data_IF_953956371805
#
_entry.id   IF_953956371805
#
_cell.length_a   1.000
_cell.length_b   1.000
_cell.length_c   1.000
_cell.angle_alpha   90.00
_cell.angle_beta   90.00
_cell.angle_gamma   90.00
#
_symmetry.space_group_name_H-M   'P 1'
#
loop_
_entity.id
_entity.type
_entity.pdbx_description
1 polymer ?
#
# COMPACT_ATOMS: atom_id res chain seq x y z
N UNK A 1 -10.84 -6.89 26.36
CA UNK A 1 -10.05 -7.51 26.07
C UNK A 1 -9.53 -9.27 25.12
N UNK A 2 -10.22 -10.41 26.39
CA UNK A 2 -9.93 -11.47 25.58
C UNK A 2 -9.68 -11.68 23.97
N UNK A 3 -10.83 -11.31 23.17
CA UNK A 3 -11.10 -11.49 22.27
C UNK A 3 -9.88 -11.20 21.09
N UNK A 4 -8.70 -10.19 21.12
CA UNK A 4 -8.13 -9.84 19.97
C UNK A 4 -7.04 -10.36 20.56
N UNK A 5 -6.70 -10.42 21.99
CA UNK A 5 -5.34 -11.34 22.30
C UNK A 5 -5.48 -12.75 21.62
N UNK A 6 -6.75 -13.49 21.66
CA UNK A 6 -6.94 -14.95 21.26
C UNK A 6 -6.88 -14.58 19.41
N UNK A 7 -6.98 -13.92 19.30
CA UNK A 7 -6.88 -13.83 18.05
C UNK A 7 -5.49 -13.93 17.31
N UNK A 8 -4.35 -12.61 18.19
CA UNK A 8 -3.69 -13.31 17.45
C UNK A 8 -2.46 -13.96 18.03
N UNK A 9 -2.95 -14.60 18.66
CA UNK A 9 -2.52 -16.17 19.87
C UNK A 9 -3.01 -17.35 18.88
N UNK A 10 -3.99 -17.17 18.44
CA UNK A 10 -4.41 -18.22 17.12
C UNK A 10 -3.93 -18.33 15.81
N UNK A 11 -3.84 -16.73 15.10
CA UNK A 11 -2.44 -16.92 14.01
C UNK A 11 -1.03 -17.21 14.65
N UNK A 12 -0.74 -17.26 15.77
CA UNK A 12 0.61 -17.46 15.87
C UNK A 12 0.68 -18.76 16.16
N UNK A 13 -0.50 -19.59 16.88
CA UNK A 13 -0.44 -21.54 17.40
C UNK A 13 -0.51 -21.90 15.41
N UNK A 14 -1.70 -21.00 14.65
CA UNK A 14 -1.78 -21.68 13.14
C UNK A 14 -0.11 -21.72 12.75
N UNK A 15 0.93 -20.64 12.73
CA UNK A 15 1.87 -20.51 12.19
C UNK A 15 3.20 -21.63 12.74
N UNK A 16 2.92 -22.27 13.83
CA UNK A 16 3.24 -23.06 14.48
C UNK A 16 3.15 -24.31 13.96
N UNK A 17 2.01 -24.36 13.73
CA UNK A 17 1.46 -25.84 13.17
C UNK A 17 1.48 -25.79 11.34
N UNK A 18 2.45 -24.84 11.13
CA UNK A 18 2.32 -25.05 9.80
C UNK A 18 3.46 -25.81 9.46
N UNK A 19 3.55 -27.20 8.24
CA UNK A 19 4.97 -27.19 7.98
C UNK A 19 6.12 -26.75 7.41
N UNK A 20 7.50 -27.04 7.58
CA UNK A 20 8.64 -26.66 7.81
C UNK A 20 8.86 -25.37 6.64
N UNK A 21 8.81 -25.71 5.52
CA UNK A 21 8.79 -24.53 4.16
C UNK A 21 7.75 -23.78 4.47
N UNK A 22 6.48 -23.77 5.11
CA UNK A 22 5.75 -22.97 4.89
C UNK A 22 5.99 -21.75 6.38
N UNK A 23 6.94 -22.54 7.13
CA UNK A 23 6.59 -21.42 8.47
C UNK A 23 8.50 -20.25 7.96
N UNK A 24 9.57 -20.97 6.93
CA UNK A 24 10.27 -20.25 7.23
C UNK A 24 11.44 -20.84 5.59
N UNK A 25 11.56 -19.63 4.77
CA UNK A 25 12.00 -19.78 3.63
C UNK A 25 13.20 -21.00 3.15
N UNK A 26 14.24 -21.10 4.56
CA UNK A 26 15.20 -22.06 4.18
C UNK A 26 14.90 -23.13 4.62
N UNK A 27 13.87 -23.42 5.03
CA UNK A 27 13.19 -24.53 4.25
C UNK A 27 12.73 -25.15 3.48
N UNK A 28 12.73 -24.45 1.88
CA UNK A 28 11.87 -24.74 1.04
C UNK A 28 13.28 -25.20 0.08
N UNK A 29 13.26 -26.15 0.06
CA UNK A 29 13.62 -27.07 -1.17
C UNK A 29 13.50 -27.35 -2.30
N UNK A 30 12.58 -26.57 -2.94
CA UNK A 30 11.67 -27.05 -4.43
C UNK A 30 11.19 -25.32 -4.60
N UNK A 31 11.10 -24.78 -5.85
CA UNK A 31 10.65 -24.03 -6.31
C UNK A 31 8.96 -23.68 -5.95
N UNK A 32 8.68 -25.29 -5.55
CA UNK A 32 7.38 -25.06 -5.43
C UNK A 32 6.88 -24.22 -4.20
N UNK A 33 7.66 -25.29 -3.11
CA UNK A 33 7.92 -24.85 -1.94
C UNK A 33 8.12 -23.37 -1.29
N UNK A 34 9.38 -22.41 -1.93
CA UNK A 34 8.88 -20.93 -2.09
C UNK A 34 7.82 -20.32 -3.01
N UNK A 35 7.16 -20.91 -3.95
CA UNK A 35 6.23 -20.01 -4.29
C UNK A 35 4.66 -20.08 -2.91
N UNK A 36 4.61 -21.80 -2.50
CA UNK A 36 3.90 -21.25 -1.67
C UNK A 36 3.95 -20.82 -0.32
N UNK A 37 5.83 -21.15 -0.06
CA UNK A 37 5.77 -20.26 0.89
C UNK A 37 5.28 -18.79 0.76
N UNK A 38 5.56 -17.93 -0.41
CA UNK A 38 5.68 -16.14 -0.02
C UNK A 38 3.99 -16.51 -0.53
N UNK A 39 3.38 -17.13 -1.06
CA UNK A 39 2.25 -17.01 -1.14
C UNK A 39 1.04 -16.86 -0.10
N UNK A 40 1.18 -18.20 1.17
CA UNK A 40 0.87 -17.77 2.42
C UNK A 40 1.61 -16.81 2.75
N UNK A 41 2.75 -16.47 3.18
CA UNK A 41 3.09 -15.24 3.80
C UNK A 41 2.55 -14.02 3.39
N UNK A 42 2.46 -13.87 2.44
CA UNK A 42 1.36 -12.52 1.91
C UNK A 42 -0.02 -12.93 2.19
N UNK A 43 -0.70 -13.63 2.44
CA UNK A 43 -2.20 -13.81 2.59
C UNK A 43 -2.40 -13.45 3.94
N UNK A 44 -1.24 -14.43 4.81
CA UNK A 44 -1.62 -14.65 6.28
C UNK A 44 -1.56 -12.92 6.98
N UNK A 45 -0.31 -12.58 6.40
CA UNK A 45 -0.24 -11.08 6.73
C UNK A 45 -1.59 -10.06 6.33
N UNK A 46 -1.90 -10.02 5.18
CA UNK A 46 -2.66 -9.33 4.46
C UNK A 46 -4.29 -9.34 5.54
N UNK A 47 -4.46 -10.46 5.78
CA UNK A 47 -5.54 -10.76 7.03
C UNK A 47 -5.29 -10.45 8.13
N UNK A 48 -4.17 -10.36 8.86
CA UNK A 48 -3.57 -9.58 9.96
C UNK A 48 -3.81 -8.13 10.03
N UNK A 49 -3.57 -7.42 8.97
CA UNK A 49 -3.74 -6.41 8.62
C UNK A 49 -5.10 -5.91 8.51
N UNK A 50 -5.99 -6.84 8.28
CA UNK A 50 -7.56 -6.26 7.66
C UNK A 50 -8.20 -6.83 9.24
N UNK A 51 -8.01 -7.53 10.04
CA UNK A 51 -8.64 -7.91 11.24
C UNK A 51 -8.03 -6.74 12.66
N UNK A 52 -6.45 -5.92 11.98
CA UNK A 52 -6.50 -4.99 13.07
C UNK A 52 -7.50 -3.87 12.67
N UNK A 53 -8.45 -3.87 11.61
CA UNK A 53 -8.81 -2.64 11.63
C UNK A 53 -10.26 -2.52 12.27
N UNK A 54 -11.33 -3.70 12.62
CA UNK A 54 -12.66 -3.06 13.52
C UNK A 54 -11.63 -2.92 14.93
N UNK A 55 -10.43 -3.43 15.27
CA UNK A 55 -9.84 -2.62 16.56
C UNK A 55 -9.22 -1.92 17.00
N UNK A 56 -8.89 -1.21 15.53
CA UNK A 56 -7.94 0.27 15.99
C UNK A 56 -9.38 1.19 15.04
N UNK A 57 -10.24 1.35 15.03
CA UNK A 57 -11.41 2.05 14.81
C UNK A 57 -11.82 2.51 15.72
N UNK A 58 -12.09 3.63 15.80
CA UNK A 58 -12.87 4.93 16.92
C UNK A 58 -13.69 4.05 18.00
N UNK A 59 -14.75 3.36 17.46
CA UNK A 59 -14.94 2.29 18.39
C UNK A 59 -14.68 1.36 18.95
N UNK A 60 -13.65 0.72 18.40
CA UNK A 60 -12.57 -0.38 18.99
C UNK A 60 -11.97 0.02 20.12
N UNK A 61 -11.17 1.24 20.23
CA UNK A 61 -10.38 1.54 20.86
C UNK A 61 -10.74 2.25 22.13
N UNK A 62 -12.23 2.42 21.70
CA UNK A 62 -12.90 3.15 23.24
C UNK A 62 -12.65 1.77 24.30
N UNK A 63 -12.21 0.71 24.64
CA UNK A 63 -12.39 0.03 24.57
C UNK A 63 -11.22 -0.16 25.71
N UNK A 64 -9.89 0.37 24.82
CA UNK A 64 -8.82 -0.33 24.98
C UNK A 64 -7.81 0.67 25.35
N UNK A 65 -6.99 0.02 26.70
CA UNK A 65 -5.54 0.86 26.80
C UNK A 65 -4.70 1.49 25.70
N UNK A 66 -3.69 2.56 25.76
CA UNK A 66 -2.92 3.17 25.26
C UNK A 66 -1.84 2.18 24.54
N UNK A 67 -1.27 1.25 25.71
CA UNK A 67 -0.29 -0.50 25.31
C UNK A 67 -0.50 -1.37 24.53
N UNK A 68 -2.16 -1.68 24.43
CA UNK A 68 -2.88 -2.39 23.68
C UNK A 68 -2.73 -1.86 22.27
N UNK A 69 -3.57 -0.44 22.12
CA UNK A 69 -3.42 0.14 20.59
C UNK A 69 -2.31 0.31 20.37
N UNK A 70 -0.93 0.37 20.76
CA UNK A 70 0.40 0.43 20.43
C UNK A 70 0.84 -1.22 19.98
N UNK A 71 0.43 -2.20 20.96
CA UNK A 71 0.50 -3.69 20.31
C UNK A 71 -0.27 -3.99 19.29
N UNK A 72 -1.68 -3.61 18.83
CA UNK A 72 -1.78 -4.21 17.84
C UNK A 72 -1.52 -3.34 16.37
N UNK A 73 -1.38 -1.61 16.66
CA UNK A 73 -0.47 -1.04 15.63
C UNK A 73 0.72 -1.78 15.26
N UNK A 74 1.43 -1.80 16.42
CA UNK A 74 3.24 -2.56 15.68
C UNK A 74 2.57 -3.83 15.26
N UNK A 75 1.89 -4.93 15.62
CA UNK A 75 1.55 -6.33 14.77
C UNK A 75 0.87 -5.96 13.52
N UNK A 76 0.25 -5.21 13.24
CA UNK A 76 -0.43 -4.29 11.65
C UNK A 76 0.78 -3.71 10.92
N UNK A 77 1.79 -2.50 11.36
CA UNK A 77 2.47 -2.69 10.63
C UNK A 77 3.80 -3.83 10.47
N UNK A 78 4.13 -4.62 11.02
CA UNK A 78 4.75 -5.47 11.08
C UNK A 78 4.10 -6.36 9.73
N UNK A 79 2.99 -6.85 9.72
CA UNK A 79 2.38 -7.55 8.63
C UNK A 79 1.73 -6.73 7.21
N UNK A 80 2.04 -5.60 7.46
CA UNK A 80 2.26 -4.73 6.45
C UNK A 80 3.34 -5.26 5.47
N UNK A 81 4.34 -4.77 6.15
CA UNK A 81 5.34 -4.63 5.67
C UNK A 81 6.16 -6.26 5.51
N UNK A 82 5.60 -7.17 6.22
CA UNK A 82 5.84 -8.75 5.34
C UNK A 82 4.92 -8.91 4.05
N UNK A 83 4.04 -8.39 4.33
CA UNK A 83 2.48 -8.68 3.20
C UNK A 83 3.27 -8.16 1.88
N UNK A 84 3.95 -7.05 1.60
CA UNK A 84 4.63 -6.02 0.69
C UNK A 84 6.12 -6.84 0.13
N UNK A 85 6.83 -7.48 0.80
CA UNK A 85 8.07 -8.03 0.75
C UNK A 85 7.66 -9.48 0.43
N UNK A 86 6.73 -10.19 1.05
CA UNK A 86 6.52 -11.33 0.23
C UNK A 86 5.88 -10.99 -1.19
N UNK A 87 5.03 -10.22 -1.30
CA UNK A 87 4.48 -10.20 -2.96
C UNK A 87 5.59 -9.64 -3.88
N UNK A 88 6.85 -8.57 -3.10
CA UNK A 88 7.76 -8.48 -4.28
C UNK A 88 8.60 -9.68 -4.29
N UNK A 89 8.88 -10.60 -3.34
CA UNK A 89 9.71 -12.08 -3.19
C UNK A 89 8.77 -12.51 -4.28
N UNK A 90 7.38 -12.97 -3.99
CA UNK A 90 6.62 -14.17 -4.89
C UNK A 90 6.73 -13.59 -6.49
N UNK A 91 6.58 -12.40 -6.98
CA UNK A 91 7.07 -12.04 -8.40
C UNK A 91 8.00 -12.07 -8.44
N UNK A 92 9.10 -12.00 -8.23
CA UNK A 92 10.39 -12.72 -8.59
C UNK A 92 10.66 -13.99 -9.04
N UNK A 93 9.64 -14.80 -8.23
CA UNK A 93 9.10 -16.52 -8.61
C UNK A 93 9.05 -16.91 -9.75
N UNK A 94 7.35 -16.26 -9.84
CA UNK A 94 6.38 -16.73 -10.11
C UNK A 94 5.97 -15.47 -11.24
N UNK A 95 5.50 -15.40 -12.62
CA UNK A 95 4.43 -14.68 -13.24
C UNK A 95 2.95 -14.68 -12.74
N UNK A 96 2.64 -15.48 -11.84
CA UNK A 96 1.28 -16.34 -10.87
C UNK A 96 1.25 -14.71 -10.31
N UNK A 97 2.44 -14.56 -9.91
CA UNK A 97 1.95 -13.18 -8.49
C UNK A 97 1.37 -11.59 -9.22
N UNK A 98 1.61 -11.85 -10.65
CA UNK A 98 0.92 -10.89 -11.27
C UNK A 98 -0.54 -11.04 -11.79
N UNK A 99 -0.67 -12.13 -12.12
CA UNK A 99 -1.74 -12.41 -12.67
C UNK A 99 -3.06 -12.85 -12.05
N UNK A 100 -2.54 -13.00 -10.46
CA UNK A 100 -3.50 -12.83 -9.52
C UNK A 100 -4.21 -11.73 -8.67
N UNK A 101 -5.63 -11.19 -9.09
CA UNK A 101 -5.94 -10.40 -8.67
C UNK A 101 -5.95 -10.29 -6.87
N UNK A 102 -5.76 -11.33 -6.28
CA UNK A 102 -6.05 -11.79 -4.84
C UNK A 102 -4.10 -10.96 -4.24
N UNK A 103 -3.33 -11.44 -4.83
CA UNK A 103 -1.48 -11.05 -5.45
C UNK A 103 -1.57 -9.93 -5.30
N UNK A 104 -1.91 -9.20 -6.51
CA UNK A 104 -1.58 -7.65 -7.02
C UNK A 104 -2.04 -6.98 -5.48
N UNK A 105 -3.79 -6.97 -5.63
CA UNK A 105 -4.18 -5.94 -4.42
C UNK A 105 -3.57 -6.33 -3.17
N UNK A 106 -3.48 -7.60 -1.99
CA UNK A 106 -2.77 -7.57 -1.33
C UNK A 106 -1.60 -6.52 -0.97
N UNK A 107 -0.75 -7.40 -2.14
CA UNK A 107 0.61 -6.19 -2.03
C UNK A 107 0.68 -4.57 -2.27
N UNK A 108 -0.01 -4.62 -3.07
CA UNK A 108 -0.42 -2.82 -3.28
C UNK A 108 -0.81 -2.23 -2.33
N UNK A 109 -2.65 -2.84 -1.75
CA UNK A 109 -3.05 -2.26 -0.67
C UNK A 109 -2.20 -2.10 0.44
N UNK A 110 -1.63 -3.04 1.07
CA UNK A 110 -0.24 -3.08 1.71
C UNK A 110 0.52 -2.10 1.83
N UNK A 111 1.05 -1.79 0.67
CA UNK A 111 2.00 -0.59 0.42
C UNK A 111 1.23 0.68 0.84
N UNK A 112 0.28 1.34 0.04
CA UNK A 112 -0.36 1.99 0.41
C UNK A 112 -0.73 2.56 1.90
N UNK A 113 -1.18 1.38 2.44
CA UNK A 113 -1.54 1.15 4.04
C UNK A 113 -0.15 2.13 4.80
N UNK A 114 0.88 1.36 4.13
CA UNK A 114 2.49 2.01 5.03
C UNK A 114 2.68 3.56 4.85
N UNK A 115 2.25 3.67 3.31
CA UNK A 115 2.19 5.02 3.09
C UNK A 115 1.28 6.37 3.89
N UNK A 116 0.32 5.95 4.08
CA UNK A 116 -0.82 6.97 4.99
C UNK A 116 -0.81 6.80 6.63
N UNK A 117 -0.20 6.11 7.02
CA UNK A 117 0.30 5.39 8.71
C UNK A 117 1.20 6.38 8.65
N UNK A 118 1.39 7.59 9.41
CA UNK A 118 2.23 8.96 10.23
C UNK A 118 3.45 7.61 10.55
N UNK A 119 3.91 6.74 11.62
CA UNK A 119 4.08 6.01 11.69
C UNK A 119 5.36 5.35 11.10
N UNK A 120 4.93 5.01 10.16
CA UNK A 120 5.66 4.20 8.93
C UNK A 120 5.60 4.90 7.66
N UNK A 121 5.39 6.08 7.41
CA UNK A 121 5.62 7.12 6.12
C UNK A 121 7.13 7.61 6.01
N UNK A 122 7.84 7.85 7.52
CA UNK A 122 8.90 8.48 7.51
C UNK A 122 9.74 7.14 7.76
N UNK A 123 9.73 6.02 7.99
CA UNK A 123 10.57 4.91 8.22
C UNK A 123 11.15 4.80 6.90
N UNK A 124 12.65 4.51 7.20
CA UNK A 124 13.82 3.91 6.18
C UNK A 124 13.10 2.73 5.63
N UNK A 125 12.81 1.95 6.36
CA UNK A 125 12.62 0.23 6.14
C UNK A 125 10.78 0.23 4.45
N UNK A 126 10.32 1.01 5.70
CA UNK A 126 9.09 0.98 5.00
C UNK A 126 9.45 1.98 3.62
N UNK A 127 9.78 2.53 3.66
CA UNK A 127 10.48 3.79 1.77
C UNK A 127 11.12 2.53 1.24
N UNK A 128 12.26 1.78 1.92
CA UNK A 128 12.71 0.87 0.74
C UNK A 128 12.17 0.04 0.26
N UNK A 129 11.09 -0.32 0.85
CA UNK A 129 10.59 -1.94 0.77
C UNK A 129 9.14 -1.25 -0.47
N UNK A 130 8.34 0.21 -0.43
CA UNK A 130 7.92 0.83 -1.17
C UNK A 130 8.30 1.42 -2.64
N UNK A 131 9.90 1.39 -2.67
CA UNK A 131 10.28 1.94 -3.38
C UNK A 131 11.07 0.51 -4.39
N UNK A 132 11.42 -0.51 -3.42
CA UNK A 132 11.51 -2.01 -4.65
C UNK A 132 10.24 -2.63 -5.05
N UNK A 133 9.18 -1.86 -4.49
CA UNK A 133 7.53 -2.38 -4.77
C UNK A 133 7.93 -1.61 -6.64
N UNK A 134 7.55 -0.49 -6.23
CA UNK A 134 7.71 0.96 -7.27
C UNK A 134 8.39 0.01 -8.70
N UNK A 135 9.70 0.14 -8.63
CA UNK A 135 10.79 -0.08 -9.29
C UNK A 135 10.31 -1.59 -9.86
N UNK A 136 10.21 -3.17 -9.35
CA UNK A 136 9.92 -4.08 -9.64
C UNK A 136 8.27 -3.90 -10.49
N UNK A 137 7.29 -2.95 -9.96
CA UNK A 137 6.02 -3.04 -11.06
C UNK A 137 6.73 -1.72 -12.12
N UNK A 138 7.22 -0.97 -12.27
CA UNK A 138 7.73 0.02 -13.35
C UNK A 138 8.92 -1.19 -14.14
N UNK A 139 10.06 -1.85 -14.08
CA UNK A 139 10.62 -2.54 -14.68
C UNK A 139 9.96 -3.57 -15.35
N UNK A 140 9.24 -4.02 -15.11
CA UNK A 140 8.09 -4.99 -15.72
C UNK A 140 7.28 -3.67 -17.05
N UNK A 141 7.13 -2.79 -16.88
CA UNK A 141 7.00 -1.93 -17.90
C UNK A 141 7.71 -1.02 -19.15
N UNK A 142 8.40 -1.03 -18.38
CA UNK A 142 9.74 0.04 -19.14
C UNK A 142 10.93 -0.31 -20.06
N UNK A 143 11.20 -1.77 -19.98
CA UNK A 143 13.03 -2.23 -20.88
C UNK A 143 12.28 -3.52 -21.25
N UNK A 144 12.72 -3.31 -22.69
CA UNK A 144 13.11 -4.02 -23.19
C UNK A 144 12.83 -3.52 -25.25
N UNK A 145 14.15 -3.61 -25.85
CA UNK A 145 13.67 -3.19 -27.60
C UNK A 145 13.29 -4.23 -28.12
N UNK A 146 11.73 -4.21 -29.42
CA UNK A 146 10.86 -5.60 -29.26
C UNK A 146 11.88 -6.24 -30.15
N UNK A 147 11.86 -7.94 -29.20
CA UNK A 147 11.70 -8.68 -30.41
C UNK A 147 10.44 -9.44 -30.04
N UNK A 148 9.96 -9.77 -31.63
CA UNK A 148 8.26 -9.88 -31.95
C UNK A 148 7.69 -10.96 -30.72
N UNK A 149 7.99 -11.72 -30.52
CA UNK A 149 7.90 -12.88 -29.58
C UNK A 149 7.62 -12.41 -28.08
N UNK A 150 8.23 -11.84 -27.45
CA UNK A 150 8.18 -10.92 -26.07
C UNK A 150 6.91 -10.26 -25.91
N UNK A 151 6.82 -9.42 -26.86
CA UNK A 151 5.05 -8.42 -27.38
C UNK A 151 3.60 -9.07 -26.81
N UNK A 152 3.89 -10.26 -26.64
CA UNK A 152 2.46 -11.11 -26.90
C UNK A 152 2.57 -11.06 -25.01
N UNK A 153 3.42 -11.60 -24.63
CA UNK A 153 3.57 -11.56 -23.12
C UNK A 153 3.64 -10.56 -22.23
N UNK A 154 4.15 -9.53 -22.38
CA UNK A 154 4.13 -8.08 -22.32
C UNK A 154 2.80 -7.22 -22.42
N UNK A 155 1.78 -7.54 -23.20
CA UNK A 155 0.68 -6.97 -23.62
C UNK A 155 0.11 -7.50 -22.43
N UNK A 156 -0.07 -8.96 -22.47
CA UNK A 156 -0.91 -9.63 -21.42
C UNK A 156 -0.66 -9.15 -19.52
N UNK A 157 0.53 -8.89 -19.52
CA UNK A 157 0.84 -7.89 -17.85
C UNK A 157 0.44 -6.67 -17.82
N UNK A 158 0.72 -6.02 -18.75
CA UNK A 158 0.15 -4.41 -18.79
C UNK A 158 -1.56 -4.19 -19.00
N UNK A 159 -2.11 -5.71 -19.69
CA UNK A 159 -3.43 -6.10 -20.14
C UNK A 159 -4.33 -6.47 -18.64
N UNK A 160 -3.34 -6.66 -17.51
CA UNK A 160 -3.65 -7.63 -16.07
C UNK A 160 -3.88 -6.78 -14.91
N UNK A 161 -3.04 -5.36 -15.04
CA UNK A 161 -3.62 -4.32 -13.90
C UNK A 161 -4.64 -3.86 -14.41
N UNK A 162 -5.91 -4.11 -13.48
CA UNK A 162 -6.98 -3.08 -13.52
C UNK A 162 -6.56 -1.98 -13.40
N UNK A 163 -7.57 -0.98 -13.91
CA UNK A 163 -7.51 0.62 -13.46
C UNK A 163 -7.37 0.89 -12.33
N UNK A 164 -7.84 0.33 -11.66
CA UNK A 164 -7.91 0.67 -9.64
C UNK A 164 -5.92 -0.03 -9.30
N UNK A 165 -5.92 -1.10 -9.93
CA UNK A 165 -4.26 -0.96 -9.30
C UNK A 165 -3.15 -0.41 -10.51
N UNK A 166 -3.37 0.12 -11.69
CA UNK A 166 -2.96 1.32 -11.96
C UNK A 166 -2.98 2.59 -11.42
N UNK A 167 -4.22 3.38 -10.63
CA UNK A 167 -4.23 4.40 -9.84
C UNK A 167 -3.99 4.07 -8.50
N UNK A 168 -4.35 2.88 -7.98
CA UNK A 168 -3.22 2.52 -6.58
C UNK A 168 -1.51 2.85 -6.67
N UNK A 169 -0.62 2.23 -7.86
CA UNK A 169 0.45 2.68 -8.44
C UNK A 169 0.82 3.95 -8.33
N UNK A 170 0.31 4.64 -9.39
CA UNK A 170 0.17 6.22 -9.33
C UNK A 170 0.09 6.92 -7.94
N UNK A 171 -0.89 7.01 -7.06
CA UNK A 171 -1.09 7.23 -5.45
C UNK A 171 0.22 6.86 -5.06
N UNK A 172 1.03 5.67 -5.16
CA UNK A 172 1.58 4.88 -4.30
C UNK A 172 2.79 6.08 -4.27
N UNK A 173 3.39 6.31 -5.92
CA UNK A 173 4.51 6.84 -6.17
C UNK A 173 4.09 8.68 -5.47
N UNK A 174 3.19 9.16 -5.90
CA UNK A 174 2.49 10.55 -5.43
C UNK A 174 3.00 10.61 -4.12
N UNK A 175 2.40 9.99 -2.93
CA UNK A 175 2.83 9.71 -2.13
C UNK A 175 4.45 10.19 -1.27
N UNK A 176 4.92 8.85 -2.22
CA UNK A 176 6.56 8.57 -1.95
C UNK A 176 7.37 10.08 -2.31
N UNK A 177 6.78 11.06 -3.81
CA UNK A 177 7.62 12.32 -3.83
C UNK A 177 7.18 13.03 -2.81
N UNK A 178 5.48 13.14 -2.15
CA UNK A 178 5.27 14.08 -1.07
C UNK A 178 5.98 13.87 -0.08
N UNK A 179 6.20 12.18 0.47
CA UNK A 179 7.38 12.25 1.49
C UNK A 179 8.58 12.82 1.38
N UNK A 180 9.38 12.54 0.12
CA UNK A 180 10.29 13.25 0.42
C UNK A 180 10.78 14.54 0.26
N UNK A 181 10.04 15.15 -0.29
CA UNK A 181 9.94 16.87 -0.23
C UNK A 181 9.40 17.02 0.29
N UNK A 182 8.81 16.89 1.54
CA UNK A 182 8.67 17.14 2.91
C UNK A 182 9.68 16.85 4.27
N UNK A 183 10.51 15.55 3.85
CA UNK A 183 11.92 15.60 4.33
C UNK A 183 12.72 16.37 4.14
N UNK A 184 13.05 17.27 2.63
CA UNK A 184 14.12 18.36 2.10
C UNK A 184 14.03 19.38 3.03
N UNK A 185 12.65 19.70 3.13
CA UNK A 185 12.39 21.02 3.66
C UNK A 185 12.29 20.83 5.11
N UNK A 186 12.21 19.64 5.94
CA UNK A 186 13.05 19.49 7.26
C UNK A 186 13.83 19.81 7.45
N UNK A 187 14.71 19.10 6.58
CA UNK A 187 16.40 18.71 6.72
C UNK A 187 16.62 20.48 6.40
N UNK A 188 15.96 21.37 5.40
CA UNK A 188 16.37 22.69 5.21
C UNK A 188 16.34 23.59 6.49
N UNK A 189 15.41 23.20 6.85
CA UNK A 189 14.40 24.44 7.95
C UNK A 189 15.69 23.99 9.16
N UNK A 190 15.94 22.96 9.54
CA UNK A 190 16.72 22.60 10.70
C UNK A 190 18.48 22.90 10.24
N UNK A 191 18.94 23.61 9.31
CA UNK A 191 20.08 23.71 9.01
C UNK A 191 19.93 25.42 9.19
N UNK A 192 18.88 26.29 9.81
CA UNK A 192 18.74 27.59 9.64
C UNK A 192 18.90 28.09 10.97
N UNK A 193 18.64 27.09 11.91
CA UNK A 193 19.12 27.53 13.52
C UNK A 193 19.69 27.53 14.07
N UNK A 194 20.77 28.07 13.62
CA UNK A 194 21.94 28.33 13.94
C UNK A 194 22.74 30.26 13.51
N UNK A 195 21.97 30.75 13.36
CA UNK A 195 22.28 32.13 12.86
C UNK A 195 21.44 33.20 12.80
N UNK A 196 21.18 33.85 13.68
CA UNK A 196 20.57 35.42 13.54
C UNK A 196 19.17 35.75 13.02
N UNK A 197 18.25 35.92 14.00
CA UNK A 197 16.72 36.62 13.76
C UNK A 197 17.22 37.98 13.19
N UNK A 198 16.43 38.26 11.97
CA UNK A 198 16.14 39.26 11.40
C UNK A 198 14.82 38.76 10.78
N UNK A 199 14.17 39.99 10.93
CA UNK A 199 12.80 39.95 10.23
C UNK A 199 13.44 40.30 8.16
N UNK A 200 12.41 39.21 7.04
CA UNK A 200 12.23 39.88 6.33
C UNK A 200 11.35 39.42 5.43
N UNK A 201 10.22 40.21 5.69
CA UNK A 201 9.14 39.93 4.60
C UNK A 201 9.53 39.75 2.82
N UNK A 202 9.13 38.65 2.29
CA UNK A 202 9.12 38.63 0.96
C UNK A 202 7.94 37.76 0.78
N UNK A 203 6.66 38.32 0.29
CA UNK A 203 5.77 37.65 -1.14
C UNK A 203 6.36 36.94 -2.11
N UNK A 204 6.57 35.71 -1.60
CA UNK A 204 6.69 35.17 -3.50
C UNK A 204 5.48 35.19 -4.43
N UNK A 205 5.22 35.53 -4.91
CA UNK A 205 4.88 35.45 -6.52
C UNK A 205 4.40 33.99 -7.03
N UNK A 206 3.36 33.72 -7.30
CA UNK A 206 3.38 32.21 -8.30
C UNK A 206 3.29 32.37 -9.39
N UNK A 207 4.52 32.26 -10.30
CA UNK A 207 5.03 31.94 -11.11
C UNK A 207 4.21 30.71 -11.51
N UNK A 208 2.70 31.48 -12.59
CA UNK A 208 2.16 30.86 -13.83
C UNK A 208 2.74 30.32 -14.78
N UNK A 209 3.42 29.04 -15.07
CA UNK A 209 4.10 28.58 -16.17
C UNK A 209 3.67 26.76 -16.27
N UNK A 210 2.94 26.42 -16.20
CA UNK A 210 3.24 24.54 -16.32
C UNK A 210 1.63 24.06 -16.56
N UNK A 211 0.89 24.64 -16.89
CA UNK A 211 -0.93 23.91 -17.26
C UNK A 211 -0.47 23.80 -18.57
N UNK A 212 0.16 22.82 -19.05
CA UNK A 212 -0.24 21.92 -20.42
C UNK A 212 0.33 20.44 -20.18
N UNK A 213 -0.27 19.30 -19.66
CA UNK A 213 -0.01 18.45 -18.97
C UNK A 213 -1.61 17.76 -19.03
N UNK A 214 -2.33 16.87 -20.31
CA UNK A 214 -3.69 16.47 -19.92
C UNK A 214 -4.27 16.25 -18.73
N UNK A 215 -5.15 16.91 -18.82
CA UNK A 215 -6.50 16.99 -17.57
C UNK A 215 -7.20 15.72 -17.51
N UNK A 216 -6.86 14.75 -16.79
CA UNK A 216 -7.30 13.63 -16.42
C UNK A 216 -8.42 14.06 -15.38
N UNK A 217 -9.57 14.36 -16.06
CA UNK A 217 -10.25 14.47 -14.11
C UNK A 217 -10.45 13.96 -12.99
N UNK A 218 -10.09 12.57 -12.91
CA UNK A 218 -9.90 12.22 -12.06
C UNK A 218 -8.39 12.35 -10.84
N UNK A 219 -7.58 12.95 -11.57
CA UNK A 219 -6.11 13.27 -10.88
C UNK A 219 -6.40 14.68 -10.05
N UNK A 220 -7.09 15.48 -10.06
CA UNK A 220 -7.30 16.85 -8.90
C UNK A 220 -8.16 16.14 -7.90
N UNK A 221 -9.59 15.53 -8.33
CA UNK A 221 -9.93 14.88 -7.14
C UNK A 221 -8.89 13.82 -6.23
N UNK A 222 -7.83 13.38 -6.39
CA UNK A 222 -7.04 12.61 -5.55
C UNK A 222 -6.34 12.99 -5.08
N UNK A 223 -5.39 14.30 -5.87
CA UNK A 223 -4.72 15.45 -4.81
C UNK A 223 -4.83 16.33 -4.03
N UNK A 224 -6.42 16.54 -4.28
CA UNK A 224 -7.11 17.21 -3.12
C UNK A 224 -7.67 16.11 -1.92
N UNK A 225 -8.16 14.91 -2.03
CA UNK A 225 -8.14 13.65 -1.24
C UNK A 225 -6.81 13.39 -0.29
N UNK A 226 -6.10 13.62 -1.24
CA UNK A 226 -4.89 12.86 -0.64
C UNK A 226 -4.16 14.70 0.70
N UNK A 227 -4.47 15.90 -0.08
CA UNK A 227 -4.68 16.88 0.97
C UNK A 227 -5.56 16.61 2.38
N UNK A 228 -6.79 16.20 2.11
CA UNK A 228 -7.83 15.89 3.24
C UNK A 228 -7.92 14.41 3.84
N UNK A 229 -7.08 13.69 3.41
CA UNK A 229 -6.84 12.73 4.58
C UNK A 229 -6.41 12.86 5.84
N UNK A 230 -7.13 12.95 6.66
CA UNK A 230 -7.24 12.31 8.15
C UNK A 230 -6.53 11.24 9.03
N UNK A 231 -5.66 11.17 9.19
CA UNK A 231 -5.17 9.78 9.77
C UNK A 231 -5.63 9.36 10.51
N UNK A 232 -6.65 10.23 11.62
CA UNK A 232 -7.52 9.83 12.38
C UNK A 232 -8.86 9.47 11.82
N UNK A 233 -9.40 9.75 10.71
CA UNK A 233 -11.10 9.99 10.32
C UNK A 233 -11.38 9.04 9.16
N UNK A 234 -10.61 8.77 8.33
CA UNK A 234 -10.89 8.05 6.93
C UNK A 234 -10.01 6.96 6.94
N UNK A 235 -11.28 6.06 6.76
CA UNK A 235 -10.25 4.22 7.23
C UNK A 235 -9.54 4.33 5.64
N UNK A 236 -8.52 3.67 5.76
CA UNK A 236 -7.34 3.50 4.61
C UNK A 236 -8.09 2.19 3.81
N UNK A 237 -9.29 1.53 4.11
CA UNK A 237 -9.52 0.79 3.14
C UNK A 237 -10.63 1.45 2.51
N UNK A 238 -11.71 2.84 3.21
CA UNK A 238 -12.25 3.36 2.33
C UNK A 238 -11.86 4.33 1.59
N UNK A 239 -10.63 4.47 1.40
CA UNK A 239 -9.54 5.28 0.84
C UNK A 239 -9.16 4.43 -0.30
N UNK A 240 -8.57 3.12 -0.33
CA UNK A 240 -8.42 2.17 -1.41
C UNK A 240 -9.85 2.24 -1.87
N UNK A 241 -10.74 1.72 -1.39
CA UNK A 241 -12.13 1.48 -2.24
C UNK A 241 -12.50 2.85 -3.23
N UNK A 242 -12.48 3.81 -2.45
CA UNK A 242 -12.19 4.99 -3.13
C UNK A 242 -11.39 5.45 -4.71
N UNK A 243 -10.01 4.80 -4.21
CA UNK A 243 -9.14 5.05 -4.84
C UNK A 243 -9.31 4.40 -6.37
N UNK A 244 -10.17 2.74 -6.27
CA UNK A 244 -10.26 2.09 -6.90
C UNK A 244 -12.15 2.06 -7.24
N UNK A 245 -13.01 2.88 -6.81
CA UNK A 245 -13.82 3.09 -7.08
C UNK A 245 -13.79 3.75 -8.76
N UNK A 246 -14.73 4.21 -9.36
CA UNK A 246 -15.01 4.16 -10.87
C UNK A 246 -15.80 5.49 -10.92
N UNK A 247 -15.74 6.76 -11.04
CA UNK A 247 -16.74 7.75 -10.54
C UNK A 247 -18.03 7.75 -11.89
N UNK A 248 -17.74 6.54 -12.88
CA UNK A 248 -18.56 6.70 -13.77
C UNK A 248 -19.73 5.72 -14.15
N UNK A 249 -20.06 4.97 -13.18
CA UNK A 249 -20.69 4.49 -12.72
C UNK A 249 -21.89 4.79 -12.06
N UNK A 250 -23.24 5.33 -12.97
CA UNK A 250 -24.39 6.12 -12.25
C UNK A 250 -24.78 5.18 -11.00
N UNK A 251 -25.35 4.94 -10.11
CA UNK A 251 -25.78 3.98 -9.42
C UNK A 251 -27.25 3.72 -10.05
N UNK A 252 -27.01 2.23 -11.02
CA UNK A 252 -27.99 1.68 -10.88
C UNK A 252 -28.74 0.90 -9.74
N UNK A 253 -29.95 2.30 -9.31
CA UNK A 253 -31.04 1.70 -8.95
C UNK A 253 -31.06 0.12 -8.74
N UNK A 254 -31.14 -1.01 -8.55
CA UNK A 254 -31.64 -2.24 -7.66
C UNK A 254 -33.02 -1.96 -7.92
N UNK A 255 -33.53 -1.96 -9.09
CA UNK A 255 -35.28 -2.62 -9.16
C UNK A 255 -35.04 -4.01 -8.94
N UNK A 256 -36.60 -4.04 -7.73
CA UNK A 256 -36.49 -5.34 -7.25
C UNK A 256 -36.66 -6.31 -8.09
N UNK A 257 -36.05 -7.72 -8.52
CA UNK A 257 -36.71 -8.95 -9.17
C UNK A 257 -37.77 -9.25 -8.29
N UNK A 258 -39.07 -8.69 -8.99
CA UNK A 258 -40.14 -9.32 -8.56
C UNK A 258 -40.33 -10.95 -9.05
N UNK A 259 -40.29 -12.02 -7.90
CA UNK A 259 -40.58 -13.54 -8.17
C UNK A 259 -41.95 -13.56 -8.56
N UNK A 260 -42.59 -14.38 -9.88
CA UNK A 260 -43.41 -14.86 -10.07
C UNK A 260 -42.76 -16.81 -10.50
#
# INVERSE_FOLDING_TARGET
MERFTNLFDDMDNLERALGGHLRGREACHSIQAVKEFYSLELHRNFIVSTLCRPILSKDGQQNLIQTQVDIVLGRLQLALKRSVKAFIRLRAVTCLATRSWAFVHNGLTSALLLSFMKETRNEEDSRQIQDELIRSLTEGDADSPASESESASRGMLATQMTNAHKKSLKALKSLRKSSDEERRQKDRSGNIDGGNTRASSSRTTFSEDATNAIHDPGSADLDEFLRAFDSSSTLPMEAFDYITSDPLTPAASFEGFNWI
#
